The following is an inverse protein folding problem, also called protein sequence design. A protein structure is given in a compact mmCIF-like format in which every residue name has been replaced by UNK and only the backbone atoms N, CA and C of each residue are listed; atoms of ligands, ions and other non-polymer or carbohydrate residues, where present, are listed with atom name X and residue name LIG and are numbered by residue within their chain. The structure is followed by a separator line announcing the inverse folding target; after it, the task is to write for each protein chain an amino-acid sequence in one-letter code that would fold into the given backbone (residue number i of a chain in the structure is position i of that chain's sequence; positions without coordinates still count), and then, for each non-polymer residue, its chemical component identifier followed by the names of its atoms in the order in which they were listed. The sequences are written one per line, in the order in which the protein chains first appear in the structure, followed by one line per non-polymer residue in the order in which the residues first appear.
data_IF_154352228344
#
_entry.id   IF_154352228344
#
_cell.length_a   1.000
_cell.length_b   1.000
_cell.length_c   1.000
_cell.angle_alpha   90.00
_cell.angle_beta   90.00
_cell.angle_gamma   90.00
#
_symmetry.space_group_name_H-M   'P 1'
#
loop_
_entity.id
_entity.type
_entity.pdbx_description
1 polymer ?
#
# COMPACT_ATOMS: atom_id res chain seq x y z
N UNK A 1 20.51 15.09 -25.14
CA UNK A 1 18.90 15.05 -25.25
C UNK A 1 18.51 13.60 -25.58
N UNK A 2 18.50 12.56 -24.70
CA UNK A 2 18.51 11.15 -24.73
C UNK A 2 16.91 11.33 -24.24
N UNK A 3 15.69 11.04 -25.01
CA UNK A 3 14.48 10.53 -24.33
C UNK A 3 14.47 9.19 -23.53
N UNK A 4 14.00 9.70 -21.93
CA UNK A 4 13.78 8.58 -20.96
C UNK A 4 12.62 7.78 -21.97
N UNK A 5 13.12 6.54 -22.16
CA UNK A 5 11.85 5.30 -22.72
C UNK A 5 11.40 4.82 -21.99
N UNK A 6 9.49 5.07 -21.98
CA UNK A 6 8.26 4.85 -21.02
C UNK A 6 8.74 2.91 -20.99
N UNK A 7 9.40 2.50 -20.44
CA UNK A 7 9.36 1.22 -20.11
C UNK A 7 7.86 0.62 -20.18
N UNK A 8 6.98 0.23 -21.05
CA UNK A 8 5.91 -0.55 -21.17
C UNK A 8 5.60 -1.95 -21.00
N UNK A 9 5.01 -2.30 -19.63
CA UNK A 9 4.67 -3.56 -19.48
C UNK A 9 3.40 -4.07 -19.66
N UNK A 10 3.19 -5.37 -21.07
CA UNK A 10 2.06 -5.49 -20.87
C UNK A 10 1.19 -7.25 -20.48
N UNK A 11 0.79 -6.46 -19.54
CA UNK A 11 0.13 -7.58 -18.32
C UNK A 11 -1.26 -8.23 -19.35
N UNK A 12 -1.22 -9.33 -19.58
CA UNK A 12 -2.54 -9.88 -20.03
C UNK A 12 -3.78 -9.87 -19.26
N UNK A 13 -4.49 -9.42 -19.61
CA UNK A 13 -6.03 -9.45 -19.04
C UNK A 13 -6.76 -8.28 -18.88
N UNK A 14 -7.59 -7.88 -19.85
CA UNK A 14 -8.66 -6.14 -19.68
C UNK A 14 -7.85 -5.12 -20.15
N UNK A 15 -7.20 -5.39 -21.26
CA UNK A 15 -6.80 -4.24 -22.35
C UNK A 15 -7.77 -3.38 -22.27
N UNK A 16 -8.04 -2.04 -21.49
CA UNK A 16 -8.28 -0.63 -22.00
C UNK A 16 -9.41 0.25 -21.09
N UNK A 17 -9.47 -0.55 -19.63
CA UNK A 17 -10.36 0.46 -19.07
C UNK A 17 -9.09 0.80 -17.62
N UNK A 18 -8.03 0.01 -17.30
CA UNK A 18 -7.03 0.71 -16.24
C UNK A 18 -5.75 0.60 -16.51
N UNK A 19 -5.04 1.71 -16.52
CA UNK A 19 -3.28 1.21 -16.50
C UNK A 19 -2.55 1.29 -15.25
N UNK A 20 -1.67 1.21 -14.88
CA UNK A 20 -1.13 1.01 -13.55
C UNK A 20 0.50 1.52 -14.18
N UNK A 21 1.12 2.03 -13.12
CA UNK A 21 2.37 2.90 -12.75
C UNK A 21 3.25 2.95 -11.65
N UNK A 22 4.43 2.89 -11.63
CA UNK A 22 5.38 3.98 -10.26
C UNK A 22 5.35 4.90 -10.65
N UNK A 23 4.45 5.72 -9.67
CA UNK A 23 4.54 7.41 -9.53
C UNK A 23 5.70 7.95 -8.61
N UNK A 24 6.41 6.88 -8.31
CA UNK A 24 7.68 7.40 -7.13
C UNK A 24 6.81 8.20 -5.83
N UNK A 25 7.58 9.46 -5.10
CA UNK A 25 7.20 10.24 -4.60
C UNK A 25 6.26 11.39 -5.35
N UNK A 26 5.17 11.58 -5.09
CA UNK A 26 4.52 12.60 -5.39
C UNK A 26 4.53 14.03 -5.47
N UNK A 27 4.68 14.94 -6.18
CA UNK A 27 5.23 16.06 -6.39
C UNK A 27 4.23 16.60 -7.00
N UNK A 28 2.97 16.37 -8.12
CA UNK A 28 2.09 17.04 -8.49
C UNK A 28 1.01 17.61 -7.08
N UNK A 29 0.70 18.07 -7.35
CA UNK A 29 -0.82 18.73 -6.79
C UNK A 29 -1.93 18.09 -7.18
N UNK A 30 -2.12 17.71 -8.45
CA UNK A 30 -3.28 16.92 -8.65
C UNK A 30 -3.46 15.39 -7.88
N UNK A 31 -1.95 14.73 -8.33
CA UNK A 31 -1.94 13.55 -7.61
C UNK A 31 -1.82 13.58 -6.19
N UNK A 32 -1.45 14.62 -5.52
CA UNK A 32 -1.48 14.62 -4.24
C UNK A 32 -2.90 14.82 -3.49
N UNK A 33 -3.65 15.70 -4.36
CA UNK A 33 -5.51 15.81 -3.97
C UNK A 33 -6.30 13.89 -4.37
N UNK A 34 -5.57 13.91 -5.58
CA UNK A 34 -6.45 12.47 -5.74
C UNK A 34 -5.78 11.61 -4.65
N UNK A 35 -4.64 11.56 -4.30
CA UNK A 35 -3.97 10.39 -3.67
C UNK A 35 -5.18 10.76 -1.70
N UNK A 36 -5.06 12.00 -1.86
CA UNK A 36 -5.73 12.59 -0.57
C UNK A 36 -7.82 12.30 -0.80
N UNK A 37 -7.90 12.50 -1.83
CA UNK A 37 -9.36 12.03 -2.24
C UNK A 37 -9.90 10.60 -1.65
N UNK A 38 -8.96 9.65 -2.36
CA UNK A 38 -9.15 8.35 -1.99
C UNK A 38 -8.84 7.98 -0.54
N UNK A 39 -7.83 8.49 0.36
CA UNK A 39 -7.44 8.02 1.00
C UNK A 39 -8.54 8.44 2.37
N UNK A 40 -10.00 9.61 2.21
CA UNK A 40 -10.70 10.38 2.84
C UNK A 40 -11.74 8.86 2.44
N UNK A 41 -11.63 8.85 1.19
CA UNK A 41 -12.94 7.81 0.81
C UNK A 41 -12.87 5.91 1.49
N UNK A 42 -11.75 6.40 1.31
CA UNK A 42 -11.37 4.33 2.49
C UNK A 42 -10.86 4.27 3.91
N UNK A 43 -11.61 5.48 4.22
CA UNK A 43 -10.97 5.85 5.66
C UNK A 43 -11.17 4.47 7.02
N UNK A 44 -12.49 4.57 6.26
CA UNK A 44 -13.38 3.44 7.41
C UNK A 44 -13.13 2.31 7.58
N UNK A 45 -12.61 1.76 6.10
CA UNK A 45 -12.12 0.47 5.81
C UNK A 45 -10.77 -0.21 6.34
N UNK A 46 -10.26 0.50 7.38
CA UNK A 46 -9.02 0.63 8.14
C UNK A 46 -9.36 0.50 9.65
N UNK A 47 -9.06 -0.57 10.60
CA UNK A 47 -8.82 -0.40 11.94
C UNK A 47 -7.62 -0.32 12.50
N UNK A 48 -7.87 0.90 13.43
CA UNK A 48 -8.75 2.24 13.49
C UNK A 48 -8.91 2.49 12.26
N UNK A 49 -10.04 3.19 11.91
CA UNK A 49 -9.66 4.10 10.73
C UNK A 49 -8.47 5.53 10.99
N UNK A 50 -7.97 5.60 9.50
CA UNK A 50 -6.74 6.22 9.30
C UNK A 50 -6.92 7.84 9.52
N UNK A 51 -8.29 8.33 10.03
CA UNK A 51 -8.52 9.58 10.60
C UNK A 51 -8.11 9.29 12.05
N UNK A 52 -8.23 8.53 12.83
CA UNK A 52 -7.68 7.91 14.04
C UNK A 52 -6.05 7.81 14.39
N UNK A 53 -4.76 7.52 13.39
CA UNK A 53 -4.02 7.13 13.31
C UNK A 53 -2.98 8.75 12.77
N UNK A 54 -2.29 8.30 13.15
CA UNK A 54 -0.98 9.50 12.50
C UNK A 54 -0.19 8.94 11.40
N UNK A 55 0.41 7.52 11.69
CA UNK A 55 0.93 7.14 10.48
C UNK A 55 0.19 5.26 10.70
N UNK A 56 0.79 4.49 9.52
CA UNK A 56 0.45 3.23 8.91
C UNK A 56 2.03 2.41 9.85
N UNK A 57 2.85 2.52 10.78
CA UNK A 57 3.96 2.08 11.59
C UNK A 57 3.85 2.59 13.17
N UNK A 58 2.69 2.94 13.58
CA UNK A 58 2.21 3.82 14.89
C UNK A 58 2.56 2.37 15.33
N UNK A 59 2.98 2.12 16.74
CA UNK A 59 3.48 0.98 17.35
C UNK A 59 2.13 0.66 18.62
N UNK A 60 1.04 2.27 19.00
CA UNK A 60 0.34 2.07 19.54
C UNK A 60 -0.96 2.97 19.09
N UNK A 61 -2.30 2.41 18.81
CA UNK A 61 -3.32 3.13 18.64
C UNK A 61 -3.65 3.77 19.79
N UNK A 62 -3.31 4.94 20.46
CA UNK A 62 -3.37 5.24 21.64
C UNK A 62 -4.67 6.31 20.44
N UNK A 63 -5.33 7.37 21.80
CA UNK A 63 -6.65 8.04 21.62
C UNK A 63 -6.79 8.72 20.44
N UNK A 64 -8.23 8.27 19.88
CA UNK A 64 -8.66 8.77 18.75
C UNK A 64 -8.21 10.34 18.40
N UNK A 65 -7.42 10.94 17.22
CA UNK A 65 -7.04 12.48 17.36
C UNK A 65 -7.97 13.11 17.15
N UNK A 66 -9.96 12.54 17.24
CA UNK A 66 -10.82 13.39 17.09
C UNK A 66 -10.58 14.17 15.68
N UNK A 67 -10.39 14.03 14.37
CA UNK A 67 -10.04 14.17 13.07
C UNK A 67 -11.35 13.89 12.01
N UNK A 68 -12.04 14.62 11.81
CA UNK A 68 -13.18 14.19 10.98
C UNK A 68 -12.34 13.34 9.26
N UNK A 69 -11.27 13.80 9.13
CA UNK A 69 -10.57 13.20 7.76
C UNK A 69 -8.55 12.92 8.43
N UNK A 70 -8.27 11.92 7.63
CA UNK A 70 -6.84 11.27 7.18
C UNK A 70 -5.93 12.57 7.09
N UNK A 71 -5.86 13.28 7.84
CA UNK A 71 -4.66 14.60 7.59
C UNK A 71 -3.16 13.99 8.06
N UNK A 72 -3.36 14.10 9.68
CA UNK A 72 -2.47 13.63 9.95
C UNK A 72 -1.30 12.23 9.91
N UNK A 73 -2.51 11.23 9.38
CA UNK A 73 -2.08 10.22 8.09
C UNK A 73 -1.49 10.95 7.38
N UNK A 74 -2.25 11.32 5.77
CA UNK A 74 -1.85 11.59 4.84
C UNK A 74 -0.10 12.90 4.65
N UNK A 75 0.31 13.60 5.81
CA UNK A 75 1.42 14.29 6.03
C UNK A 75 2.50 13.11 6.15
N UNK A 76 2.20 11.98 6.75
CA UNK A 76 3.37 11.16 6.75
C UNK A 76 3.67 10.41 5.61
N UNK A 77 2.10 9.48 5.30
CA UNK A 77 2.49 9.07 4.10
C UNK A 77 2.41 9.70 2.77
N UNK A 78 2.56 10.85 2.48
CA UNK A 78 2.89 11.86 1.57
C UNK A 78 4.26 11.62 0.51
N UNK A 79 5.14 11.28 1.65
CA UNK A 79 6.54 11.10 1.52
C UNK A 79 7.26 10.03 1.20
N UNK A 80 5.98 9.21 0.90
CA UNK A 80 6.46 7.64 0.71
C UNK A 80 6.75 7.13 -0.87
N UNK A 81 6.58 6.20 -1.08
CA UNK A 81 7.11 6.23 -2.79
C UNK A 81 5.42 5.57 -3.07
N UNK A 82 4.88 5.73 -3.89
CA UNK A 82 3.52 5.59 -4.34
C UNK A 82 3.43 4.63 -5.73
N UNK A 83 2.98 3.34 -6.10
CA UNK A 83 1.95 2.72 -7.56
C UNK A 83 0.69 3.26 -7.28
N UNK A 84 0.27 3.22 -8.66
CA UNK A 84 -0.65 3.65 -8.73
C UNK A 84 -1.81 3.14 -9.93
N UNK A 85 -2.72 3.38 -10.07
CA UNK A 85 -3.70 2.96 -10.78
C UNK A 85 -4.65 3.76 -11.95
N UNK A 86 -5.23 4.25 -13.02
CA UNK A 86 -6.07 5.31 -13.21
C UNK A 86 -7.01 4.32 -14.40
N UNK A 87 -8.14 5.35 -14.56
CA UNK A 87 -8.86 4.58 -15.11
C UNK A 87 -8.83 5.14 -17.04
N UNK A 88 -9.55 4.95 -17.88
CA UNK A 88 -9.48 5.40 -19.07
C UNK A 88 -9.89 7.02 -18.92
N UNK A 89 -10.13 7.60 -18.10
CA UNK A 89 -9.97 9.07 -18.00
C UNK A 89 -8.70 9.56 -17.82
N UNK A 90 -7.79 9.18 -17.31
CA UNK A 90 -6.93 9.61 -16.74
C UNK A 90 -6.97 9.92 -15.00
N UNK A 91 -8.27 9.57 -14.41
CA UNK A 91 -8.20 9.74 -13.04
C UNK A 91 -7.64 8.50 -12.06
N UNK A 92 -7.39 8.85 -10.94
CA UNK A 92 -6.54 7.75 -10.03
C UNK A 92 -7.42 7.46 -9.62
N UNK A 93 -7.80 6.08 -9.58
CA UNK A 93 -8.93 5.12 -8.35
C UNK A 93 -8.03 3.93 -7.51
N UNK A 94 -6.79 3.93 -7.75
CA UNK A 94 -6.15 3.00 -6.64
C UNK A 94 -5.04 3.38 -6.83
N UNK A 95 -4.22 3.25 -5.05
CA UNK A 95 -2.91 3.49 -4.75
C UNK A 95 -2.89 2.64 -4.17
N UNK A 96 -1.33 2.08 -3.96
CA UNK A 96 -0.67 1.55 -2.92
C UNK A 96 0.44 2.03 -3.04
N UNK A 97 1.00 2.29 -1.63
CA UNK A 97 2.07 3.11 -1.05
C UNK A 97 3.32 2.13 -0.59
N UNK A 98 4.55 2.38 -0.01
CA UNK A 98 5.53 1.56 0.48
C UNK A 98 6.95 2.77 0.99
N UNK A 99 7.49 1.96 2.03
CA UNK A 99 8.70 2.41 2.35
C UNK A 99 9.63 1.58 1.82
N UNK A 100 10.67 2.66 1.24
CA UNK A 100 11.92 1.73 0.52
C UNK A 100 12.89 1.47 1.58
N UNK A 101 13.46 0.14 1.57
CA UNK A 101 14.36 -0.14 2.50
C UNK A 101 13.99 -0.04 3.95
N UNK A 102 12.77 -0.41 4.21
CA UNK A 102 12.43 -0.73 5.71
C UNK A 102 12.98 -1.34 6.83
N UNK A 103 12.87 -1.80 7.65
CA UNK A 103 13.32 -2.56 8.67
C UNK A 103 12.82 -1.94 10.14
N UNK A 104 12.07 -2.97 11.18
CA UNK A 104 11.82 -3.17 12.06
C UNK A 104 12.11 -4.17 13.04
N UNK A 105 11.80 -4.23 14.28
CA UNK A 105 12.15 -5.64 15.03
C UNK A 105 11.14 -6.78 14.36
N UNK A 106 10.17 -6.61 14.13
CA UNK A 106 9.04 -7.92 13.83
C UNK A 106 9.38 -8.19 12.67
N UNK A 107 10.37 -7.41 11.71
CA UNK A 107 11.22 -7.80 10.38
C UNK A 107 12.19 -8.15 10.38
N UNK A 108 13.11 -8.26 11.46
CA UNK A 108 14.55 -7.73 11.12
C UNK A 108 14.84 -9.23 10.62
N UNK A 109 14.62 -10.38 10.55
CA UNK A 109 15.33 -11.81 9.96
C UNK A 109 15.42 -11.40 8.42
N UNK A 110 14.29 -10.84 7.94
CA UNK A 110 14.30 -10.12 6.23
C UNK A 110 15.43 -9.16 6.12
N UNK A 111 15.76 -8.27 6.81
CA UNK A 111 16.74 -7.44 6.18
C UNK A 111 16.20 -6.34 5.62
N UNK A 112 16.44 -5.08 5.16
CA UNK A 112 15.95 -4.25 4.73
C UNK A 112 14.87 -4.61 3.70
N UNK A 113 13.35 -4.18 3.39
CA UNK A 113 12.43 -4.61 2.49
C UNK A 113 11.81 -3.14 1.74
N UNK A 114 11.11 -3.29 0.86
CA UNK A 114 9.72 -2.73 0.98
C UNK A 114 8.88 -2.63 1.76
N UNK A 115 8.61 -1.94 2.05
CA UNK A 115 7.63 -2.41 3.38
C UNK A 115 6.19 -1.64 2.97
N UNK A 116 5.18 -2.13 2.44
CA UNK A 116 3.54 -1.76 2.15
C UNK A 116 3.10 -1.43 3.19
N UNK A 117 2.61 0.14 2.99
CA UNK A 117 1.52 0.29 4.35
C UNK A 117 0.38 0.77 3.94
N UNK A 118 -0.16 1.60 2.35
CA UNK A 118 -1.76 1.77 2.61
C UNK A 118 -2.11 1.33 1.17
N UNK A 119 -2.81 0.38 0.80
CA UNK A 119 -3.46 0.14 -0.18
C UNK A 119 -5.00 0.89 -0.39
N UNK A 120 -5.47 1.61 -1.00
CA UNK A 120 -6.71 2.46 -1.60
C UNK A 120 -7.12 2.24 -2.97
N UNK A 121 -8.32 1.58 -2.91
CA UNK A 121 -9.08 1.85 -4.09
C UNK A 121 -10.85 2.37 -3.78
N UNK A 122 -10.70 3.28 -4.81
CA UNK A 122 -12.16 3.49 -5.00
C UNK A 122 -13.42 2.63 -5.22
N UNK A 123 -14.63 2.86 -4.49
CA UNK A 123 -15.22 1.77 -4.19
C UNK A 123 -16.12 1.12 -5.68
N UNK A 124 -16.51 2.16 -6.32
CA UNK A 124 -16.70 2.32 -7.63
C UNK A 124 -15.91 0.89 -8.47
N UNK A 125 -14.65 0.98 -8.51
CA UNK A 125 -13.57 0.04 -8.83
C UNK A 125 -13.33 -0.98 -8.32
N UNK A 126 -13.99 -1.34 -7.33
CA UNK A 126 -13.66 -2.49 -6.37
C UNK A 126 -13.42 -3.99 -7.21
N UNK A 127 -13.48 -4.95 -6.96
CA UNK A 127 -13.31 -6.30 -7.98
C UNK A 127 -12.72 -6.05 -9.09
N UNK A 128 -11.90 -5.31 -10.17
CA UNK A 128 -11.18 -5.74 -11.17
C UNK A 128 -9.88 -5.81 -10.97
N UNK A 129 -9.65 -6.60 -9.97
CA UNK A 129 -8.03 -6.85 -9.34
C UNK A 129 -6.87 -5.54 -9.22
N UNK A 130 -7.29 -4.60 -9.02
CA UNK A 130 -6.06 -3.41 -9.02
C UNK A 130 -5.41 -3.75 -8.03
N UNK A 131 -5.36 -3.93 -6.17
CA UNK A 131 -4.55 -4.32 -5.76
C UNK A 131 -3.71 -5.32 -6.28
N UNK A 132 -4.14 -6.24 -6.70
CA UNK A 132 -3.14 -7.33 -7.58
C UNK A 132 -2.36 -6.97 -8.10
N UNK A 133 -2.31 -6.07 -9.45
CA UNK A 133 -1.75 -5.19 -10.19
C UNK A 133 -0.60 -4.47 -8.96
N UNK A 134 -1.24 -3.17 -8.31
CA UNK A 134 -0.03 -2.75 -7.65
C UNK A 134 0.64 -3.21 -7.03
N UNK A 135 0.40 -4.52 -6.42
CA UNK A 135 1.47 -5.58 -5.97
C UNK A 135 2.54 -6.00 -6.83
N UNK A 136 2.26 -6.73 -8.05
CA UNK A 136 2.75 -6.71 -8.84
C UNK A 136 4.17 -6.10 -9.56
N UNK A 137 3.88 -4.87 -9.36
CA UNK A 137 4.67 -3.61 -9.31
C UNK A 137 5.40 -3.65 -8.11
N UNK A 138 5.07 -3.45 -6.70
CA UNK A 138 5.89 -3.46 -6.08
C UNK A 138 7.03 -4.60 -5.61
N UNK A 139 6.28 -5.92 -6.16
CA UNK A 139 6.90 -6.93 -5.94
C UNK A 139 8.13 -7.57 -7.50
N UNK A 140 7.93 -7.02 -8.53
CA UNK A 140 8.92 -7.19 -10.00
C UNK A 140 8.52 -6.34 -10.89
N UNK A 141 7.81 -4.65 -10.27
CA UNK A 141 7.69 -3.80 -11.46
C UNK A 141 8.73 -2.37 -11.50
N UNK A 142 9.20 -2.59 -9.94
CA UNK A 142 10.06 -1.14 -9.65
C UNK A 142 11.22 -0.87 -10.59
N UNK A 143 11.93 0.03 -10.41
CA UNK A 143 13.20 0.54 -11.09
C UNK A 143 14.35 0.00 -10.36
N UNK A 144 15.31 -1.19 -10.88
CA UNK A 144 16.51 -2.13 -9.99
C UNK A 144 16.79 -0.94 -8.49
N UNK A 145 17.01 0.38 -9.02
CA UNK A 145 17.37 0.94 -7.81
C UNK A 145 16.64 1.14 -7.01
N UNK A 146 15.35 0.38 -6.66
CA UNK A 146 14.35 0.22 -5.78
C UNK A 146 13.96 -0.71 -5.30
N UNK A 147 14.87 -2.02 -6.11
CA UNK A 147 14.10 -2.99 -5.63
C UNK A 147 14.98 -4.19 -4.47
N UNK A 148 14.48 -4.76 -3.33
CA UNK A 148 14.89 -5.46 -2.66
C UNK A 148 14.53 -6.77 -2.81
N UNK A 149 15.54 -7.59 -1.88
CA UNK A 149 15.10 -9.38 -1.62
C UNK A 149 13.82 -8.95 -1.36
N UNK A 150 13.29 -8.55 -0.47
CA UNK A 150 12.00 -9.19 0.20
C UNK A 150 11.29 -7.47 0.02
N UNK A 151 9.53 -8.19 -0.09
CA UNK A 151 8.50 -7.17 0.14
C UNK A 151 7.88 -7.78 1.63
N UNK A 152 7.30 -6.52 2.17
CA UNK A 152 6.83 -7.09 3.41
C UNK A 152 5.82 -5.98 3.87
N UNK A 153 4.83 -6.56 4.56
CA UNK A 153 3.74 -5.74 4.80
C UNK A 153 3.07 -6.00 6.45
N UNK A 154 2.01 -5.47 6.94
CA UNK A 154 0.95 -5.99 7.79
C UNK A 154 -0.37 -5.36 7.38
N UNK A 155 -0.96 -6.34 8.06
CA UNK A 155 -2.37 -6.22 8.14
C UNK A 155 -2.54 -6.63 9.34
N UNK A 156 -4.42 -6.50 10.22
CA UNK A 156 -4.88 -6.86 11.21
C UNK A 156 -6.06 -8.21 10.94
N UNK A 157 -6.14 -9.13 12.00
CA UNK A 157 -6.39 -10.72 12.04
C UNK A 157 -7.70 -10.73 11.46
N UNK A 158 -8.81 -9.73 11.51
CA UNK A 158 -10.58 -9.52 10.79
C UNK A 158 -10.36 -9.21 9.19
N UNK A 159 -8.61 -9.02 8.59
CA UNK A 159 -9.12 -8.48 7.83
C UNK A 159 -8.77 -9.79 6.26
N UNK A 160 -10.30 -10.92 6.81
CA UNK A 160 -9.91 -11.42 5.89
C UNK A 160 -9.57 -11.72 4.35
N UNK A 161 -9.58 -10.75 3.71
CA UNK A 161 -9.61 -10.66 2.18
C UNK A 161 -8.29 -10.37 2.20
N UNK A 162 -7.59 -9.65 2.98
CA UNK A 162 -6.02 -8.96 2.93
C UNK A 162 -5.35 -10.46 3.64
N UNK A 163 -5.83 -10.86 4.31
CA UNK A 163 -4.86 -12.39 4.96
C UNK A 163 -5.02 -13.30 3.72
N UNK A 164 -5.74 -13.95 3.14
CA UNK A 164 -6.59 -14.53 1.56
C UNK A 164 -5.20 -13.92 0.25
N UNK A 165 -5.18 -12.73 0.07
CA UNK A 165 -4.81 -12.88 -0.38
C UNK A 165 -2.70 -12.51 -0.79
N UNK A 166 -2.89 -12.37 0.41
CA UNK A 166 -1.20 -12.24 1.27
C UNK A 166 -0.79 -14.23 1.00
N UNK A 167 -1.57 -15.04 1.68
CA UNK A 167 -1.68 -16.47 1.34
C UNK A 167 -1.58 -16.79 0.31
N UNK A 168 -2.52 -16.32 -0.97
CA UNK A 168 -2.38 -17.51 -2.26
C UNK A 168 -1.54 -16.20 -2.95
N UNK A 169 -0.88 -15.19 -2.67
CA UNK A 169 0.83 -14.90 -3.12
C UNK A 169 1.64 -14.97 -2.56
N UNK A 170 2.12 -16.15 -1.87
CA UNK A 170 3.05 -16.37 -0.96
C UNK A 170 3.93 -16.02 -0.27
N UNK A 171 2.96 -15.03 0.24
CA UNK A 171 3.70 -14.22 1.81
C UNK A 171 3.80 -15.17 2.87
N UNK A 172 4.75 -15.15 3.60
CA UNK A 172 4.83 -15.86 5.19
C UNK A 172 4.38 -15.00 5.95
N UNK A 173 4.07 -15.44 7.06
CA UNK A 173 3.61 -14.82 8.22
C UNK A 173 4.91 -14.53 9.04
N UNK A 174 5.41 -13.17 9.12
CA UNK A 174 6.67 -12.68 9.98
C UNK A 174 6.53 -12.81 11.66
N UNK A 175 5.39 -11.80 12.17
CA UNK A 175 5.35 -12.28 13.33
C UNK A 175 3.51 -11.18 13.82
N UNK A 176 3.27 -11.74 14.55
CA UNK A 176 2.06 -11.60 15.47
C UNK A 176 1.58 -11.11 16.10
N UNK A 177 1.04 -10.15 16.58
CA UNK A 177 1.02 -8.96 17.91
C UNK A 177 -0.44 -9.08 18.12
N UNK A 178 -0.66 -9.92 19.24
CA UNK A 178 -1.39 -9.87 19.79
C UNK A 178 -2.41 -8.67 20.33
N UNK A 179 -4.22 -8.62 19.88
CA UNK A 179 -4.84 -7.78 20.57
C UNK A 179 -4.12 -5.58 20.52
N UNK A 180 -3.19 -6.04 19.49
CA UNK A 180 -2.32 -5.13 19.31
C UNK A 180 -3.07 -3.32 18.74
N UNK A 181 -5.00 -4.17 17.99
CA UNK A 181 -5.35 -3.19 17.68
C UNK A 181 -6.92 -2.99 18.73
N UNK A 182 -6.68 -3.46 19.41
CA UNK A 182 -7.74 -3.98 19.93
C UNK A 182 -8.43 -5.51 20.63
N UNK A 183 -8.56 -5.42 21.44
CA UNK A 183 -9.47 -7.10 22.06
C UNK A 183 -10.32 -7.47 21.09
N UNK A 184 -8.78 -9.08 21.03
CA UNK A 184 -9.35 -9.61 19.85
C UNK A 184 -9.15 -9.61 18.30
N UNK A 185 -8.34 -8.40 18.66
CA UNK A 185 -7.69 -7.94 16.37
C UNK A 185 -6.48 -7.49 16.68
N UNK A 186 -5.29 -8.59 15.85
CA UNK A 186 -3.86 -8.91 16.24
C UNK A 186 -3.37 -7.78 14.82
N UNK A 187 -2.31 -7.78 15.29
CA UNK A 187 -1.46 -7.25 13.62
C UNK A 187 -0.48 -8.61 13.27
N UNK A 188 -0.62 -8.62 11.95
CA UNK A 188 -0.18 -9.88 11.37
C UNK A 188 1.00 -9.25 10.18
N UNK A 189 2.51 -9.32 10.58
CA UNK A 189 3.14 -9.25 9.57
C UNK A 189 3.71 -10.13 8.99
N UNK A 190 3.80 -9.98 7.29
CA UNK A 190 4.06 -10.69 6.16
C UNK A 190 5.19 -10.45 5.91
N UNK A 191 5.61 -11.44 5.23
CA UNK A 191 6.84 -11.01 4.31
C UNK A 191 6.86 -12.32 3.12
N UNK A 192 7.53 -11.70 1.72
CA UNK A 192 7.35 -12.32 0.78
C UNK A 192 9.08 -12.36 -0.04
N UNK A 193 9.74 -12.81 0.08
CA UNK A 193 11.21 -13.36 -0.90
C UNK A 193 10.82 -13.06 -2.53
N UNK A 194 11.37 -12.19 -3.06
CA UNK A 194 10.75 -11.73 -4.39
C UNK A 194 12.59 -11.74 -5.68
N UNK A 195 13.13 -11.69 -4.78
CA UNK A 195 14.56 -12.09 -5.51
C UNK A 195 15.39 -13.26 -5.27
#
# INVERSE_FOLDING_TARGET
MEEMGETWFPGAGGQGMYTTEYLGTPEKREDLEAIFDLLCTCDRDFVPPLSQRVSSFQKKFEAPLGQDKPYAYFEVMKSQRFVVARDASGRMVAFLTFRPRYSCPELARFGESNYMTTACVDPEHRGHGLVSRLYDIVEHGLPEDQQTDYVTTRTWSTNAVQVHAFSKRGYETAAVLKDDRGPGVDTIYYAKKVR
#
